data_IF_236776457074
#
_entry.id   IF_236776457074
#
_cell.length_a   1.000
_cell.length_b   1.000
_cell.length_c   1.000
_cell.angle_alpha   90.00
_cell.angle_beta   90.00
_cell.angle_gamma   90.00
#
_symmetry.space_group_name_H-M   'P 1'
#
loop_
_entity.id
_entity.type
_entity.pdbx_description
1 polymer ?
#
# COMPACT_ATOMS: atom_id res chain seq x y z
N UNK A 1 -10.67 35.24 4.26
CA UNK A 1 -10.87 34.49 4.16
C UNK A 1 -12.03 33.93 5.37
N UNK A 2 -12.92 33.75 5.51
CA UNK A 2 -13.70 33.09 6.46
C UNK A 2 -12.87 31.60 7.37
N UNK A 3 -12.52 31.62 8.57
CA UNK A 3 -12.65 30.27 9.16
C UNK A 3 -13.44 29.09 8.60
N UNK A 4 -13.48 28.12 8.39
CA UNK A 4 -13.93 26.96 7.69
C UNK A 4 -13.71 25.61 8.49
N UNK A 5 -14.78 25.02 8.42
CA UNK A 5 -14.65 23.62 9.21
C UNK A 5 -13.65 22.67 8.29
N UNK A 6 -14.31 22.59 7.19
CA UNK A 6 -13.28 21.51 6.14
C UNK A 6 -12.12 22.64 6.27
N UNK A 7 -11.49 23.34 5.71
CA UNK A 7 -10.00 23.72 6.18
C UNK A 7 -9.28 23.18 7.27
N UNK A 8 -9.91 23.46 8.45
CA UNK A 8 -9.42 22.89 10.12
C UNK A 8 -9.24 21.28 9.76
N UNK A 9 -10.16 20.40 9.16
CA UNK A 9 -9.80 18.83 9.47
C UNK A 9 -9.03 18.73 8.43
N UNK A 10 -8.99 19.07 7.02
CA UNK A 10 -8.29 18.96 6.08
C UNK A 10 -6.60 19.20 5.92
N UNK A 11 -6.45 20.63 6.60
CA UNK A 11 -5.39 21.53 6.63
C UNK A 11 -4.37 21.26 7.50
N UNK A 12 -5.47 21.00 9.25
CA UNK A 12 -4.29 21.34 10.00
C UNK A 12 -4.74 19.91 11.34
N UNK A 13 -5.97 18.92 11.07
CA UNK A 13 -6.15 17.67 11.63
C UNK A 13 -5.33 16.52 10.91
N UNK A 14 -5.75 16.89 9.67
CA UNK A 14 -5.99 15.03 8.45
C UNK A 14 -4.04 15.23 8.42
N UNK A 15 -3.24 15.83 8.72
CA UNK A 15 -1.84 15.71 8.22
C UNK A 15 -1.11 15.14 9.23
N UNK A 16 -1.63 15.58 10.79
CA UNK A 16 -0.64 15.11 12.10
C UNK A 16 -1.47 13.88 11.99
N UNK A 17 -2.95 13.32 11.96
CA UNK A 17 -4.22 12.30 12.70
C UNK A 17 -3.64 11.33 12.08
N UNK A 18 -3.08 11.38 10.20
CA UNK A 18 -3.01 10.50 9.68
C UNK A 18 -1.81 9.49 9.89
N UNK A 19 -0.77 10.33 10.07
CA UNK A 19 0.32 10.35 10.60
C UNK A 19 0.90 8.88 11.76
N UNK A 20 0.03 9.73 12.96
CA UNK A 20 -0.66 9.17 14.25
C UNK A 20 -0.71 8.14 13.92
N UNK A 21 -2.31 7.79 13.71
CA UNK A 21 -2.92 6.66 13.06
C UNK A 21 -2.32 5.58 13.01
N UNK A 22 -1.44 5.99 11.66
CA UNK A 22 -0.46 5.06 10.63
C UNK A 22 0.58 4.69 11.87
N UNK A 23 1.37 5.52 12.98
CA UNK A 23 1.95 5.08 13.90
C UNK A 23 1.90 3.96 14.86
N UNK A 24 0.03 4.41 15.17
CA UNK A 24 -0.52 3.25 15.78
C UNK A 24 -0.46 1.86 15.83
N UNK A 25 -0.50 1.99 14.47
CA UNK A 25 -1.22 0.77 13.89
C UNK A 25 0.31 -0.69 13.16
N UNK A 26 1.40 0.38 13.16
CA UNK A 26 2.55 0.02 12.88
C UNK A 26 3.23 -1.05 13.95
N UNK A 27 2.89 -1.05 14.98
CA UNK A 27 3.69 -1.44 16.02
C UNK A 27 3.37 -3.38 16.51
N UNK A 28 2.15 -4.11 15.42
CA UNK A 28 2.63 -5.51 15.14
C UNK A 28 2.29 -6.31 16.48
N UNK A 29 1.25 -7.00 16.16
CA UNK A 29 0.76 -8.06 16.55
C UNK A 29 0.35 -9.01 18.21
N UNK A 30 -0.49 -9.53 18.46
CA UNK A 30 -0.68 -10.78 19.15
C UNK A 30 -2.21 -11.00 19.29
N UNK A 31 -2.91 -12.38 19.13
CA UNK A 31 -4.28 -12.89 18.94
C UNK A 31 -4.97 -13.32 20.20
N UNK A 32 -6.46 -13.30 20.65
CA UNK A 32 -7.02 -13.95 21.34
C UNK A 32 -8.60 -14.23 21.11
N UNK A 33 -9.22 -14.72 21.74
CA UNK A 33 -10.72 -15.26 21.21
C UNK A 33 -11.60 -15.40 21.94
N UNK A 34 -13.29 -15.23 21.42
CA UNK A 34 -13.98 -15.15 22.33
C UNK A 34 -15.71 -16.15 21.89
N UNK A 35 -16.38 -16.67 22.45
CA UNK A 35 -17.23 -17.62 21.95
C UNK A 35 -18.36 -16.78 21.82
N UNK A 36 -18.87 -16.71 20.75
CA UNK A 36 -20.10 -16.39 19.90
C UNK A 36 -21.16 -16.87 19.30
N UNK A 37 -22.22 -17.00 19.52
CA UNK A 37 -23.29 -18.01 19.07
C UNK A 37 -23.47 -18.35 17.40
N UNK A 38 -23.06 -17.61 16.54
CA UNK A 38 -22.82 -17.86 15.17
C UNK A 38 -21.39 -18.91 14.80
N UNK A 39 -20.91 -18.93 15.94
CA UNK A 39 -19.38 -19.08 15.73
C UNK A 39 -17.99 -18.04 15.69
N UNK A 40 -17.13 -18.84 15.96
CA UNK A 40 -15.72 -17.74 16.48
C UNK A 40 -15.29 -16.72 15.49
N UNK A 41 -16.07 -15.28 15.68
CA UNK A 41 -15.79 -14.02 14.48
C UNK A 41 -14.50 -13.57 15.29
N UNK A 42 -13.74 -13.36 14.94
CA UNK A 42 -12.25 -12.54 15.49
C UNK A 42 -12.14 -11.31 15.06
N UNK A 43 -12.30 -10.19 16.05
CA UNK A 43 -11.95 -8.82 15.39
C UNK A 43 -10.55 -8.72 16.44
N UNK A 44 -9.73 -8.31 15.81
CA UNK A 44 -8.43 -7.47 16.05
C UNK A 44 -7.97 -5.73 16.49
N UNK A 45 -8.22 -5.70 17.92
CA UNK A 45 -8.19 -4.60 18.96
C UNK A 45 -7.00 -4.84 19.45
N UNK A 46 -5.80 -4.08 18.99
CA UNK A 46 -4.09 -3.89 19.87
C UNK A 46 -4.88 -2.73 20.33
N UNK A 47 -4.39 -2.54 22.11
CA UNK A 47 -4.62 -1.10 22.69
C UNK A 47 -4.47 0.23 21.96
N UNK A 48 -3.40 0.20 21.05
CA UNK A 48 -3.18 0.99 19.74
C UNK A 48 -4.26 1.52 18.71
N UNK A 49 -4.63 -0.17 18.23
CA UNK A 49 -5.85 0.06 17.23
C UNK A 49 -7.51 0.44 18.08
N UNK A 50 -7.56 0.39 19.03
CA UNK A 50 -8.33 1.14 19.44
C UNK A 50 -8.12 2.06 19.83
N UNK A 51 -7.40 2.88 20.48
CA UNK A 51 -6.74 4.74 20.10
C UNK A 51 -6.73 5.08 18.58
N UNK A 52 -6.56 4.26 17.96
CA UNK A 52 -6.28 4.87 16.56
C UNK A 52 -7.79 4.91 15.88
N UNK A 53 -8.86 3.85 16.67
CA UNK A 53 -9.95 4.16 15.84
C UNK A 53 -10.90 5.36 16.65
N UNK A 54 -10.20 5.24 17.95
CA UNK A 54 -11.42 6.04 19.04
C UNK A 54 -10.70 7.87 18.00
N UNK A 55 -9.20 8.12 17.59
CA UNK A 55 -8.59 9.34 16.78
C UNK A 55 -9.76 9.39 15.71
N UNK A 56 -9.75 8.59 14.77
CA UNK A 56 -10.38 8.30 13.87
C UNK A 56 -11.91 8.78 13.71
N UNK A 57 -12.84 8.14 14.80
CA UNK A 57 -14.01 8.50 14.94
C UNK A 57 -14.56 10.26 15.70
N UNK A 58 -13.24 10.48 16.27
CA UNK A 58 -13.07 11.79 16.77
C UNK A 58 -13.23 12.93 15.78
N UNK A 59 -12.33 12.82 14.66
CA UNK A 59 -12.20 13.52 13.47
C UNK A 59 -13.30 12.96 12.77
N UNK A 60 -13.78 11.96 12.28
CA UNK A 60 -15.54 12.23 11.37
C UNK A 60 -16.21 12.63 12.17
N UNK A 61 -16.29 12.59 13.02
CA UNK A 61 -17.55 13.59 14.40
C UNK A 61 -17.47 14.71 14.20
N UNK A 62 -15.97 15.36 13.97
CA UNK A 62 -16.27 16.91 13.43
C UNK A 62 -17.00 17.85 12.90
N UNK A 63 -16.80 16.98 11.59
CA UNK A 63 -18.26 17.25 10.44
C UNK A 63 -19.14 17.24 10.84
N UNK A 64 -19.66 16.00 11.42
CA UNK A 64 -21.41 15.63 11.30
C UNK A 64 -21.49 16.83 12.50
N UNK A 65 -20.75 17.15 13.80
CA UNK A 65 -21.60 17.82 15.17
C UNK A 65 -21.09 19.09 14.87
N UNK A 66 -20.47 19.60 13.68
CA UNK A 66 -20.50 21.35 13.62
C UNK A 66 -20.30 21.81 12.14
N UNK A 67 -20.68 20.79 11.43
CA UNK A 67 -20.56 21.11 10.01
C UNK A 67 -22.12 22.43 9.71
N UNK A 68 -23.18 22.12 10.86
CA UNK A 68 -24.48 22.72 10.82
C UNK A 68 -24.46 23.93 11.58
N UNK A 69 -23.19 24.21 12.72
CA UNK A 69 -23.37 25.40 13.62
C UNK A 69 -22.11 26.09 13.76
N UNK A 70 -22.07 27.35 14.36
CA UNK A 70 -20.72 28.34 14.43
C UNK A 70 -19.79 27.47 15.27
N UNK A 71 -19.05 26.58 14.61
CA UNK A 71 -17.84 25.42 15.38
C UNK A 71 -16.55 26.20 16.00
N UNK A 72 -16.85 27.79 15.82
CA UNK A 72 -15.54 28.82 16.24
C UNK A 72 -16.24 28.80 17.35
N UNK A 73 -17.81 28.60 17.99
CA UNK A 73 -18.25 29.16 19.46
C UNK A 73 -17.88 27.65 20.50
N UNK A 74 -17.86 26.85 19.60
CA UNK A 74 -17.40 25.48 20.40
C UNK A 74 -15.82 25.35 20.09
N UNK A 75 -15.36 25.65 20.05
CA UNK A 75 -14.01 25.42 20.10
C UNK A 75 -13.29 24.84 21.15
N UNK A 76 -13.61 25.40 22.35
CA UNK A 76 -13.29 24.67 23.68
C UNK A 76 -13.77 23.42 24.09
N UNK A 77 -14.97 22.58 23.20
CA UNK A 77 -15.15 21.81 23.21
C UNK A 77 -14.75 20.65 22.36
N UNK A 78 -14.45 20.93 20.96
CA UNK A 78 -13.42 20.72 20.15
C UNK A 78 -12.16 20.34 20.95
N UNK A 79 -10.92 21.15 21.89
CA UNK A 79 -10.27 21.05 22.33
C UNK A 79 -10.07 19.69 23.42
N UNK A 80 -10.93 19.79 24.07
CA UNK A 80 -11.49 19.28 25.14
C UNK A 80 -11.92 17.79 25.04
N UNK A 81 -12.63 17.24 23.87
CA UNK A 81 -13.23 15.88 23.46
C UNK A 81 -11.22 15.73 23.19
N UNK A 82 -10.72 16.39 22.50
CA UNK A 82 -9.51 15.60 22.03
C UNK A 82 -8.46 15.56 23.31
N UNK A 83 -8.68 16.33 24.12
CA UNK A 83 -6.87 16.20 24.93
C UNK A 83 -7.67 15.11 25.72
N UNK A 84 -9.15 14.48 25.90
CA UNK A 84 -9.36 13.73 26.32
C UNK A 84 -8.92 12.21 25.68
N UNK A 85 -8.97 12.04 24.93
CA UNK A 85 -7.94 11.03 24.06
C UNK A 85 -6.34 11.00 24.10
N UNK A 86 -6.35 12.35 23.92
CA UNK A 86 -4.59 12.32 24.35
C UNK A 86 -4.13 11.51 25.91
N UNK A 87 -5.30 11.98 26.89
CA UNK A 87 -5.23 11.39 28.17
C UNK A 87 -5.30 9.99 27.91
N UNK A 88 -5.53 9.27 27.26
CA UNK A 88 -5.81 8.18 27.09
C UNK A 88 -4.47 7.14 26.85
N UNK A 89 -4.06 8.27 25.59
CA UNK A 89 -3.21 7.68 24.80
C UNK A 89 -1.86 7.92 25.66
N UNK A 90 -1.82 9.09 26.64
CA UNK A 90 -0.47 9.30 27.14
C UNK A 90 -0.31 8.21 28.29
N UNK A 91 -1.99 7.61 28.94
CA UNK A 91 -1.97 7.02 30.31
C UNK A 91 -1.12 5.71 29.79
N UNK A 92 -1.58 5.13 28.85
CA UNK A 92 -1.95 3.72 28.51
C UNK A 92 -0.98 3.31 27.05
N UNK A 93 -0.06 4.09 26.72
CA UNK A 93 0.88 3.88 25.88
C UNK A 93 1.87 3.32 26.36
N UNK A 94 2.54 2.43 26.51
CA UNK A 94 4.09 1.97 26.94
C UNK A 94 5.11 3.19 26.96
N UNK A 95 6.05 3.69 27.68
CA UNK A 95 6.81 4.39 27.99
C UNK A 95 8.25 4.29 27.12
N UNK A 96 8.00 4.39 25.53
CA UNK A 96 8.79 4.67 25.21
C UNK A 96 9.13 5.46 23.67
N UNK A 97 10.42 5.37 23.06
CA UNK A 97 10.51 6.30 22.09
C UNK A 97 9.46 6.72 20.93
N UNK A 98 8.28 5.11 20.56
CA UNK A 98 7.13 5.16 19.45
C UNK A 98 6.21 6.05 20.04
N UNK A 99 5.86 6.07 21.50
CA UNK A 99 4.80 7.01 22.26
C UNK A 99 5.23 8.44 22.68
N UNK A 100 6.43 8.69 22.82
CA UNK A 100 6.98 10.22 22.68
C UNK A 100 6.44 10.78 21.29
N UNK A 101 7.19 10.24 20.13
CA UNK A 101 6.98 10.95 18.80
C UNK A 101 5.45 11.31 18.70
N UNK A 102 4.60 9.85 18.80
CA UNK A 102 3.06 10.30 18.32
C UNK A 102 2.41 11.52 19.61
N UNK A 103 3.08 11.24 21.09
CA UNK A 103 2.59 12.37 21.83
C UNK A 103 2.94 13.79 20.82
N UNK A 104 4.02 13.97 20.58
CA UNK A 104 4.72 15.34 20.11
C UNK A 104 3.80 15.59 19.23
N UNK A 105 3.61 15.00 17.88
CA UNK A 105 3.00 15.00 16.74
C UNK A 105 1.55 15.52 17.01
N UNK A 106 0.72 14.40 18.32
CA UNK A 106 -0.50 15.46 18.61
C UNK A 106 -0.12 16.59 19.39
N UNK A 107 0.28 17.09 19.88
CA UNK A 107 0.25 18.62 20.64
C UNK A 107 1.04 19.18 19.84
N UNK A 108 1.70 19.32 18.99
CA UNK A 108 1.70 20.24 17.51
C UNK A 108 0.20 20.53 16.91
N UNK A 109 -0.46 19.16 16.48
CA UNK A 109 -1.80 19.34 15.95
C UNK A 109 -2.74 20.15 16.95
N UNK A 110 -2.60 19.82 18.00
CA UNK A 110 -3.80 20.49 19.07
C UNK A 110 -3.29 22.30 19.37
N UNK A 111 -2.18 22.15 19.17
CA UNK A 111 -1.50 23.55 19.64
C UNK A 111 -1.66 24.37 17.74
N UNK A 112 -1.90 24.13 16.88
CA UNK A 112 -2.33 24.72 15.69
C UNK A 112 -4.17 24.98 15.33
N UNK A 113 -4.53 23.43 16.15
CA UNK A 113 -5.79 23.52 15.89
C UNK A 113 -6.39 24.92 17.04
N UNK A 114 -6.06 24.92 18.44
CA UNK A 114 -5.87 26.28 19.39
C UNK A 114 -6.11 27.70 18.47
N UNK A 115 -4.90 27.48 18.20
CA UNK A 115 -4.20 28.99 17.13
C UNK A 115 -5.22 29.08 15.65
N UNK A 116 -6.01 28.51 15.53
CA UNK A 116 -6.80 28.23 14.24
C UNK A 116 -8.77 28.95 15.00
N UNK A 117 -8.91 27.99 16.22
CA UNK A 117 -9.76 28.23 16.99
C UNK A 117 -9.81 29.61 17.66
N UNK A 118 -8.33 30.72 17.50
CA UNK A 118 -8.44 31.81 18.03
C UNK A 118 -8.69 31.26 20.14
N UNK A 119 -8.33 30.64 20.45
CA UNK A 119 -8.21 29.64 21.95
C UNK A 119 -6.82 29.92 22.78
N UNK A 120 -6.23 31.10 22.53
CA UNK A 120 -4.83 31.36 23.05
C UNK A 120 -4.57 31.25 24.14
N UNK A 121 -4.08 30.00 24.38
CA UNK A 121 -3.68 29.79 26.09
C UNK A 121 -4.42 29.08 26.75
N UNK A 122 -5.22 28.67 26.13
CA UNK A 122 -6.46 27.48 26.53
C UNK A 122 -6.04 25.92 26.95
N UNK A 123 -4.69 25.70 25.92
CA UNK A 123 -4.26 24.20 26.38
C UNK A 123 -3.33 24.79 27.41
N UNK A 124 -2.71 25.51 27.63
CA UNK A 124 -2.13 25.80 29.10
C UNK A 124 -3.00 26.01 29.99
N UNK A 125 -3.93 26.45 30.37
CA UNK A 125 -4.61 26.45 31.27
C UNK A 125 -5.32 24.64 31.49
N UNK A 126 -5.40 23.88 29.99
CA UNK A 126 -5.69 22.65 30.89
C UNK A 126 -4.84 22.24 31.18
N UNK A 127 -3.18 22.23 30.71
CA UNK A 127 -2.37 21.06 31.30
C UNK A 127 -2.33 20.58 32.78
N UNK A 128 -2.23 21.22 33.75
CA UNK A 128 -2.98 20.69 35.08
C UNK A 128 -3.57 19.49 34.93
N UNK A 129 -4.67 20.08 34.72
CA UNK A 129 -6.10 18.70 34.56
C UNK A 129 -5.54 17.62 33.41
N UNK A 130 -4.77 18.22 32.52
CA UNK A 130 -4.27 16.71 31.63
C UNK A 130 -3.87 16.07 32.66
N UNK A 131 -2.22 16.29 33.22
CA UNK A 131 -1.47 15.72 33.73
C UNK A 131 -2.19 14.93 34.87
N UNK A 132 -3.15 15.89 35.78
CA UNK A 132 -3.76 14.63 36.96
C UNK A 132 -4.16 13.78 36.81
N UNK A 133 -5.41 13.61 35.21
CA UNK A 133 -5.88 12.93 34.76
C UNK A 133 -4.87 11.66 34.46
N UNK A 134 -3.70 11.82 33.64
CA UNK A 134 -2.85 10.96 33.34
C UNK A 134 -2.57 9.84 34.35
N UNK A 135 -1.69 10.60 35.39
CA UNK A 135 -1.50 9.90 36.55
C UNK A 135 -2.93 8.91 37.74
N UNK A 136 -4.01 9.65 37.42
CA UNK A 136 -5.33 9.11 38.21
C UNK A 136 -5.64 7.17 36.97
N UNK A 137 -5.33 7.53 35.61
CA UNK A 137 -5.39 6.56 35.35
C UNK A 137 -4.15 5.11 34.92
N UNK A 138 -3.19 5.87 35.53
CA UNK A 138 -1.81 5.48 35.58
C UNK A 138 -2.21 4.45 36.61
N UNK A 139 -2.17 4.87 38.07
CA UNK A 139 -2.55 4.49 39.33
C UNK A 139 -3.84 3.18 38.99
N UNK A 140 -4.65 3.46 38.44
CA UNK A 140 -5.55 2.35 38.69
C UNK A 140 -5.14 1.44 38.09
N UNK A 141 -4.76 1.37 36.53
CA UNK A 141 -3.94 0.28 36.12
C UNK A 141 -3.33 -0.53 36.84
N UNK A 142 -2.33 0.27 37.71
CA UNK A 142 -1.47 -0.08 38.27
C UNK A 142 -2.19 -1.10 39.23
N UNK A 143 -2.80 -0.84 40.01
CA UNK A 143 -3.90 -1.35 40.84
C UNK A 143 -4.27 -2.20 40.48
N UNK A 144 -5.05 -2.32 39.15
CA UNK A 144 -5.62 -3.18 38.52
C UNK A 144 -4.69 -4.24 38.20
N UNK A 145 -3.30 -4.30 37.54
CA UNK A 145 -2.34 -5.06 37.48
C UNK A 145 -2.08 -5.80 38.67
N UNK A 146 -1.99 -5.39 40.11
CA UNK A 146 -1.35 -5.74 41.34
C UNK A 146 -2.78 -6.96 41.29
N UNK A 147 -4.22 -6.88 41.43
CA UNK A 147 -5.01 -7.33 42.01
C UNK A 147 -5.28 -8.31 40.98
N UNK A 148 -4.98 -8.78 39.64
CA UNK A 148 -5.04 -9.62 38.64
C UNK A 148 -3.51 -10.72 39.00
N UNK A 149 -2.33 -9.75 39.20
CA UNK A 149 -1.20 -10.71 40.08
C UNK A 149 -1.72 -11.37 40.98
N UNK A 150 -2.15 -10.99 42.55
CA UNK A 150 -2.57 -11.65 43.45
C UNK A 150 -3.80 -12.97 42.92
N UNK A 151 -4.71 -12.35 42.38
CA UNK A 151 -5.19 -13.79 41.43
C UNK A 151 -4.45 -14.99 40.82
N UNK A 152 -3.97 -14.58 40.25
CA UNK A 152 -3.13 -15.81 39.45
C UNK A 152 -1.80 -16.35 40.57
N UNK A 153 -1.71 -15.54 41.17
CA UNK A 153 -0.46 -16.39 42.53
C UNK A 153 -1.48 -17.45 43.36
N UNK A 154 -3.12 -17.02 43.43
CA UNK A 154 -4.45 -17.75 44.29
C UNK A 154 -4.57 -19.30 43.48
N UNK A 155 -4.91 -18.63 42.02
CA UNK A 155 -5.12 -20.22 40.92
C UNK A 155 -3.97 -21.09 41.09
N UNK A 156 -2.44 -20.23 41.11
CA UNK A 156 -1.72 -21.42 40.76
C UNK A 156 -1.53 -22.64 41.97
N UNK A 157 -1.22 -21.99 43.24
CA UNK A 157 -1.65 -22.74 44.37
C UNK A 157 -2.94 -23.56 44.76
N UNK A 158 -3.79 -23.52 43.98
CA UNK A 158 -4.92 -24.50 43.89
C UNK A 158 -5.26 -25.24 43.20
N UNK A 159 -4.30 -25.83 42.29
CA UNK A 159 -4.39 -27.01 41.24
C UNK A 159 -2.38 -27.23 41.56
N UNK A 160 -2.30 -28.69 42.14
CA UNK A 160 -0.95 -29.13 42.27
C UNK A 160 -1.35 -29.98 40.52
N UNK A 161 -0.81 -30.37 39.56
CA UNK A 161 -0.58 -30.81 38.54
C UNK A 161 -0.75 -32.26 38.70
N UNK A 162 -1.94 -32.68 38.61
CA UNK A 162 -2.35 -34.34 37.59
C UNK A 162 -2.31 -34.36 36.41
N UNK A 163 -0.67 -34.46 36.42
CA UNK A 163 0.05 -34.90 34.65
C UNK A 163 -0.64 -36.04 34.10
N UNK A 164 -1.99 -35.16 33.14
CA UNK A 164 -2.75 -36.50 32.33
C UNK A 164 -1.77 -36.66 31.28
N UNK A 165 -2.12 -37.79 31.24
CA UNK A 165 -0.97 -38.34 30.32
C UNK A 165 -1.84 -38.09 28.79
N UNK A 166 -1.02 -37.75 27.83
CA UNK A 166 -1.87 -37.47 26.57
C UNK A 166 -2.07 -38.95 26.11
N UNK A 167 -2.96 -39.40 25.74
CA UNK A 167 -3.26 -40.84 25.07
C UNK A 167 -3.42 -40.40 23.41
N UNK A 168 -2.19 -40.93 22.94
CA UNK A 168 -2.22 -40.99 21.85
C UNK A 168 -3.22 -41.23 20.52
N UNK A 169 -4.27 -41.19 19.84
CA UNK A 169 -5.20 -41.57 19.09
C UNK A 169 -4.61 -41.81 17.61
N UNK A 170 -4.58 -42.72 17.23
CA UNK A 170 -4.00 -43.65 15.78
C UNK A 170 -5.36 -43.39 14.92
N UNK A 171 -5.00 -42.47 14.06
CA UNK A 171 -5.81 -42.62 13.06
C UNK A 171 -5.57 -43.57 11.64
N UNK A 172 -6.35 -44.26 11.64
CA UNK A 172 -5.92 -45.72 10.40
C UNK A 172 -7.29 -45.57 9.67
N UNK A 173 -7.01 -45.55 8.06
CA UNK A 173 -7.40 -45.82 6.86
C UNK A 173 -8.62 -45.12 6.27
N UNK A 174 -7.60 -44.31 5.44
CA UNK A 174 -8.93 -43.84 3.90
C UNK A 174 -7.78 -44.49 2.73
N UNK A 175 -7.59 -45.40 2.09
CA UNK A 175 -7.57 -45.61 0.94
C UNK A 175 -8.44 -46.18 -0.22
N UNK A 176 -9.14 -45.37 -0.86
CA UNK A 176 -10.28 -45.70 -2.07
C UNK A 176 -10.11 -44.52 -3.18
N UNK A 177 -8.57 -44.99 -3.87
CA UNK A 177 -9.75 -45.69 -5.67
C UNK A 177 -10.35 -44.34 -6.31
N UNK A 178 -9.04 -43.59 -7.08
CA UNK A 178 -9.98 -42.90 -8.39
C UNK A 178 -8.97 -43.86 -9.34
N UNK A 179 -9.44 -44.23 -10.42
CA UNK A 179 -8.95 -44.89 -11.82
C UNK A 179 -9.95 -44.04 -12.20
N UNK A 180 -9.15 -43.08 -13.23
CA UNK A 180 -10.01 -42.80 -14.59
C UNK A 180 -8.85 -42.12 -15.44
N UNK A 181 -9.26 -43.23 -16.79
CA UNK A 181 -8.85 -42.61 -18.40
C UNK A 181 -7.69 -41.81 -18.54
N UNK A 182 -6.49 -42.42 -19.25
CA UNK A 182 -5.90 -41.41 -19.99
C UNK A 182 -6.60 -42.37 -21.59
N UNK A 183 -7.37 -41.11 -22.10
CA UNK A 183 -7.13 -41.24 -23.39
C UNK A 183 -6.71 -40.48 -24.28
N UNK A 184 -5.65 -41.60 -24.78
CA UNK A 184 -4.49 -41.26 -26.17
C UNK A 184 -5.81 -40.53 -27.08
N UNK A 185 -5.53 -39.03 -27.40
CA UNK A 185 -5.72 -38.35 -28.96
C UNK A 185 -4.35 -38.31 -29.70
N UNK A 186 -4.16 -38.57 -30.32
CA UNK A 186 -3.44 -38.36 -31.75
C UNK A 186 -3.85 -37.05 -32.53
N UNK A 187 -2.83 -36.45 -32.22
CA UNK A 187 -2.82 -34.74 -32.77
C UNK A 187 -2.09 -34.67 -34.18
N UNK A 188 -2.66 -34.91 -35.33
CA UNK A 188 -1.77 -34.87 -36.31
C UNK A 188 -1.16 -33.54 -36.50
N UNK A 189 -0.01 -33.57 -36.30
CA UNK A 189 0.75 -32.09 -36.32
C UNK A 189 0.93 -31.82 -38.13
N UNK A 190 0.47 -30.77 -38.40
CA UNK A 190 0.39 -29.79 -39.73
C UNK A 190 1.99 -29.46 -39.74
N UNK A 191 2.15 -29.88 -41.25
CA UNK A 191 3.42 -29.27 -41.75
C UNK A 191 4.20 -27.91 -41.44
N UNK A 192 3.14 -27.38 -41.81
CA UNK A 192 3.73 -25.55 -41.55
C UNK A 192 4.02 -25.70 -40.52
N UNK A 193 3.70 -26.25 -39.12
CA UNK A 193 4.30 -26.02 -37.97
C UNK A 193 5.57 -26.58 -37.44
N UNK A 194 5.74 -27.87 -38.29
CA UNK A 194 7.62 -28.41 -38.26
C UNK A 194 8.40 -27.62 -39.05
N UNK A 195 8.22 -26.85 -40.34
CA UNK A 195 8.98 -26.03 -40.65
C UNK A 195 9.21 -24.84 -39.83
N UNK A 196 8.21 -24.04 -39.05
CA UNK A 196 8.62 -23.21 -37.68
C UNK A 196 9.04 -23.71 -36.69
N UNK A 197 9.48 -24.53 -36.38
CA UNK A 197 10.41 -25.38 -35.22
C UNK A 197 11.56 -25.66 -35.75
N UNK A 198 11.87 -26.60 -36.96
CA UNK A 198 13.03 -26.16 -37.89
C UNK A 198 13.54 -25.06 -37.62
N UNK A 199 13.32 -23.66 -38.11
CA UNK A 199 13.87 -22.55 -38.09
C UNK A 199 14.00 -22.05 -36.61
N UNK A 200 13.32 -22.49 -35.40
CA UNK A 200 13.67 -22.04 -34.67
C UNK A 200 14.79 -22.72 -33.82
N UNK A 201 14.58 -24.12 -33.93
CA UNK A 201 15.88 -25.11 -33.43
C UNK A 201 17.40 -24.64 -34.08
N UNK A 202 17.05 -24.46 -35.26
CA UNK A 202 18.49 -24.24 -36.23
C UNK A 202 18.61 -22.55 -35.66
N UNK A 203 18.23 -21.71 -35.20
CA UNK A 203 18.65 -20.56 -34.43
C UNK A 203 19.08 -20.71 -32.69
N UNK A 204 17.87 -21.59 -32.11
CA UNK A 204 18.57 -22.21 -30.73
C UNK A 204 20.16 -23.02 -31.03
N UNK A 205 20.26 -23.72 -31.89
CA UNK A 205 21.56 -24.47 -31.92
C UNK A 205 22.92 -23.57 -32.26
N UNK A 206 22.13 -22.41 -33.48
CA UNK A 206 23.33 -21.26 -33.52
C UNK A 206 23.56 -20.59 -32.19
N UNK A 207 22.61 -20.28 -31.37
CA UNK A 207 22.86 -19.63 -30.41
C UNK A 207 24.12 -20.78 -29.52
N UNK A 208 23.40 -21.46 -29.33
CA UNK A 208 24.35 -22.91 -28.38
C UNK A 208 25.57 -23.52 -28.74
N UNK A 209 25.91 -22.95 -30.62
CA UNK A 209 27.27 -23.38 -30.83
C UNK A 209 28.40 -21.97 -30.51
N UNK A 210 27.65 -20.75 -30.66
CA UNK A 210 28.34 -19.34 -30.48
C UNK A 210 28.43 -19.69 -28.48
N UNK A 211 27.38 -19.78 -27.95
CA UNK A 211 27.70 -19.30 -26.67
C UNK A 211 28.93 -21.06 -26.01
N UNK A 212 28.46 -22.02 -26.23
CA UNK A 212 29.25 -23.24 -25.52
C UNK A 212 30.23 -23.78 -26.73
N UNK A 213 30.22 -23.32 -27.98
CA UNK A 213 31.64 -24.38 -28.68
C UNK A 213 32.37 -22.94 -29.79
N UNK A 214 32.55 -21.76 -29.25
CA UNK A 214 32.98 -20.44 -29.58
C UNK A 214 32.88 -20.40 -31.44
N UNK A 215 31.75 -20.93 -31.89
CA UNK A 215 30.89 -21.07 -33.34
C UNK A 215 32.27 -21.50 -33.89
N UNK A 216 32.59 -22.99 -33.20
CA UNK A 216 33.73 -23.76 -34.31
C UNK A 216 33.06 -24.78 -35.16
N UNK A 217 31.39 -24.77 -35.11
CA UNK A 217 30.58 -26.04 -36.23
C UNK A 217 30.17 -24.37 -37.41
N UNK A 218 29.84 -23.33 -36.93
CA UNK A 218 29.85 -22.10 -38.09
C UNK A 218 30.65 -22.14 -38.67
N UNK A 219 32.08 -21.49 -38.49
CA UNK A 219 33.24 -21.48 -39.06
C UNK A 219 33.10 -22.86 -39.81
N UNK A 220 32.61 -23.79 -39.92
CA UNK A 220 32.95 -25.25 -40.96
C UNK A 220 31.75 -25.12 -42.02
N UNK A 221 30.82 -23.98 -41.92
CA UNK A 221 29.62 -24.02 -42.94
C UNK A 221 30.18 -22.61 -43.66
N UNK A 222 31.55 -22.12 -43.24
CA UNK A 222 31.91 -20.73 -43.88
C UNK A 222 30.94 -19.59 -43.75
N UNK A 223 30.75 -19.70 -42.34
CA UNK A 223 30.26 -18.17 -41.73
C UNK A 223 31.29 -17.37 -41.00
N UNK A 224 31.77 -16.47 -41.66
CA UNK A 224 32.91 -15.68 -40.85
C UNK A 224 32.67 -15.24 -39.84
N UNK A 225 33.44 -15.31 -38.76
CA UNK A 225 32.96 -15.05 -37.20
C UNK A 225 33.32 -13.56 -36.77
N UNK A 226 34.70 -13.15 -37.21
CA UNK A 226 34.95 -11.82 -36.70
C UNK A 226 34.27 -10.67 -37.50
N UNK A 227 33.66 -10.96 -38.54
CA UNK A 227 33.19 -9.91 -39.23
C UNK A 227 31.51 -10.30 -38.76
N UNK A 228 31.04 -11.00 -38.16
CA UNK A 228 29.57 -10.94 -37.20
C UNK A 228 29.80 -10.50 -35.53
N UNK A 229 30.74 -10.70 -35.00
CA UNK A 229 30.71 -10.14 -33.69
C UNK A 229 30.30 -8.82 -33.40
N UNK A 230 31.06 -7.39 -34.54
CA UNK A 230 30.45 -6.44 -34.30
C UNK A 230 29.12 -6.39 -35.21
N UNK A 231 29.11 -7.25 -35.99
CA UNK A 231 26.96 -6.71 -36.87
C UNK A 231 26.39 -7.62 -35.30
N UNK A 232 27.11 -8.57 -34.64
CA UNK A 232 25.85 -8.83 -33.53
C UNK A 232 26.12 -8.21 -32.64
N UNK A 233 26.97 -7.18 -32.06
CA UNK A 233 26.76 -6.48 -31.12
C UNK A 233 25.72 -5.32 -32.16
N UNK A 234 26.03 -4.79 -33.24
CA UNK A 234 25.24 -3.67 -33.61
C UNK A 234 23.86 -4.14 -33.73
N UNK A 235 23.45 -5.34 -34.10
CA UNK A 235 22.39 -6.27 -34.35
C UNK A 235 21.69 -6.24 -33.12
N UNK A 236 21.92 -6.42 -32.09
CA UNK A 236 21.55 -6.71 -30.74
C UNK A 236 21.26 -5.01 -30.02
N UNK A 237 21.77 -3.96 -30.44
CA UNK A 237 21.86 -2.94 -29.62
C UNK A 237 20.55 -2.59 -31.11
N UNK A 238 20.14 -2.37 -31.78
CA UNK A 238 19.45 -1.68 -32.81
C UNK A 238 18.02 -2.95 -32.82
N UNK A 239 18.49 -4.23 -32.37
CA UNK A 239 17.33 -4.84 -32.37
C UNK A 239 16.80 -4.63 -30.50
N UNK A 240 17.57 -4.30 -29.37
CA UNK A 240 17.13 -3.89 -28.37
C UNK A 240 16.52 -2.54 -28.64
N UNK A 241 16.79 -1.88 -29.23
CA UNK A 241 16.26 -0.63 -29.41
C UNK A 241 14.64 -0.89 -30.53
N UNK A 242 14.92 -1.52 -31.28
CA UNK A 242 13.86 -2.04 -32.21
C UNK A 242 12.67 -2.27 -31.25
N UNK A 243 12.91 -3.24 -30.27
CA UNK A 243 12.45 -4.08 -29.79
C UNK A 243 11.71 -2.97 -28.24
N UNK A 244 12.44 -2.16 -28.45
CA UNK A 244 12.21 -0.71 -27.32
C UNK A 244 11.09 -0.02 -27.67
N UNK A 245 11.21 0.33 -28.89
CA UNK A 245 10.27 1.50 -29.56
C UNK A 245 9.18 0.35 -30.15
N UNK A 246 9.00 -0.53 -30.38
CA UNK A 246 7.89 -1.60 -30.49
C UNK A 246 7.18 -2.04 -29.17
N UNK A 247 7.84 -2.49 -27.92
CA UNK A 247 7.52 -2.42 -26.85
C UNK A 247 6.64 -1.13 -26.16
N UNK A 248 7.08 0.28 -26.71
CA UNK A 248 6.35 1.17 -26.15
C UNK A 248 5.03 1.83 -27.10
N UNK A 249 4.61 1.03 -28.12
CA UNK A 249 3.84 1.37 -28.61
C UNK A 249 2.02 1.09 -28.14
N UNK A 250 2.21 0.26 -27.18
CA UNK A 250 1.29 -0.29 -26.40
C UNK A 250 1.36 0.34 -25.00
N UNK A 251 2.24 1.55 -24.24
CA UNK A 251 2.51 2.40 -23.17
C UNK A 251 1.19 2.88 -23.10
N UNK A 252 0.42 3.34 -23.64
CA UNK A 252 -0.95 4.18 -23.37
C UNK A 252 -1.84 3.37 -23.04
N UNK A 253 -1.73 1.89 -23.15
CA UNK A 253 -3.18 0.72 -22.63
C UNK A 253 -2.94 -0.32 -22.03
N UNK A 254 -1.66 -0.20 -21.65
CA UNK A 254 -0.72 -1.40 -20.07
C UNK A 254 -0.16 -0.51 -19.24
N UNK A 255 0.08 -0.74 -17.99
CA UNK A 255 0.76 -0.48 -16.96
C UNK A 255 2.30 -1.02 -17.28
N UNK A 256 2.18 -2.11 -17.43
CA UNK A 256 3.81 -2.55 -17.23
C UNK A 256 4.48 -1.83 -18.14
N UNK A 257 3.92 -1.58 -19.61
CA UNK A 257 4.38 -1.15 -20.79
C UNK A 257 4.74 0.40 -20.38
N UNK A 258 3.60 1.35 -19.67
CA UNK A 258 3.33 2.51 -19.58
C UNK A 258 5.02 3.35 -18.21
N UNK A 259 4.83 2.40 -17.40
CA UNK A 259 5.64 2.41 -16.55
C UNK A 259 7.14 1.88 -16.71
N UNK A 260 7.21 1.13 -17.62
CA UNK A 260 8.55 0.13 -18.47
C UNK A 260 9.03 1.36 -19.26
N UNK A 261 7.76 2.43 -20.26
CA UNK A 261 8.78 3.59 -21.40
C UNK A 261 8.85 4.72 -20.61
N UNK A 262 7.38 5.06 -20.38
CA UNK A 262 7.93 6.21 -19.54
C UNK A 262 9.18 6.71 -18.64
N UNK A 263 9.07 5.64 -17.42
CA UNK A 263 10.12 5.82 -17.00
C UNK A 263 11.32 5.34 -17.18
N UNK A 264 11.61 4.70 -18.10
CA UNK A 264 12.68 4.46 -18.87
C UNK A 264 13.32 5.91 -20.15
N UNK A 265 12.00 7.27 -20.01
CA UNK A 265 12.30 8.06 -20.92
C UNK A 265 13.03 9.32 -19.76
N UNK A 266 14.55 9.71 -20.48
CA UNK A 266 15.03 10.61 -19.67
C UNK A 266 14.71 12.10 -19.70
N UNK A 267 13.58 12.49 -20.59
CA UNK A 267 12.97 13.42 -20.35
C UNK A 267 11.66 13.71 -19.36
N UNK A 268 11.04 12.54 -19.25
CA UNK A 268 10.20 12.27 -18.34
C UNK A 268 11.09 11.87 -16.63
N UNK A 269 11.89 11.44 -16.94
CA UNK A 269 12.49 11.03 -15.16
C UNK A 269 13.32 12.75 -15.03
N UNK A 270 14.18 13.37 -15.88
CA UNK A 270 14.03 14.77 -15.68
C UNK A 270 13.35 15.79 -14.71
N UNK A 271 11.95 15.42 -15.48
CA UNK A 271 10.73 16.55 -15.03
C UNK A 271 10.27 16.18 -13.49
N UNK A 272 10.53 14.83 -13.20
CA UNK A 272 10.31 13.73 -11.92
C UNK A 272 11.18 13.83 -10.75
N UNK A 273 12.36 13.89 -11.45
CA UNK A 273 13.92 14.48 -10.60
C UNK A 273 13.98 16.11 -9.54
N UNK A 274 13.09 16.89 -10.59
CA UNK A 274 13.14 18.26 -9.81
C UNK A 274 11.66 17.93 -8.79
N UNK A 275 10.79 17.34 -9.05
CA UNK A 275 9.56 17.51 -8.09
C UNK A 275 9.60 16.67 -7.34
N UNK A 276 11.02 15.76 -7.62
CA UNK A 276 10.92 14.60 -6.10
C UNK A 276 12.03 14.68 -5.17
N UNK A 277 13.16 15.87 -5.63
CA UNK A 277 13.84 16.93 -4.73
C UNK A 277 13.33 17.74 -3.60
N UNK A 278 11.72 18.06 -4.09
CA UNK A 278 11.37 19.00 -3.04
C UNK A 278 9.70 18.46 -2.32
N UNK A 279 9.69 16.97 -2.55
CA UNK A 279 8.64 16.20 -1.83
C UNK A 279 9.52 14.92 -1.19
N UNK A 280 10.94 15.07 -1.30
CA UNK A 280 11.56 13.51 -0.46
C UNK A 280 11.25 13.87 0.78
N UNK A 281 11.69 13.02 1.89
CA UNK A 281 11.97 13.40 3.41
C UNK A 281 12.58 12.61 3.64
N UNK A 282 13.03 12.24 4.93
CA UNK A 282 14.05 11.36 5.94
C UNK A 282 13.56 9.60 5.44
N UNK A 283 12.80 9.31 4.85
CA UNK A 283 12.54 8.02 4.67
C UNK A 283 11.02 8.03 4.09
N UNK A 284 10.86 6.51 3.29
CA UNK A 284 10.19 6.66 2.26
C UNK A 284 8.70 6.61 2.87
N UNK A 285 7.99 6.36 4.20
CA UNK A 285 6.53 6.50 4.23
C UNK A 285 6.64 8.08 4.73
N UNK A 286 7.29 8.87 5.13
CA UNK A 286 7.26 9.86 4.81
C UNK A 286 7.36 10.88 4.03
N UNK A 287 7.62 9.99 2.67
CA UNK A 287 8.23 10.68 0.99
C UNK A 287 7.11 10.61 0.58
N UNK A 288 6.41 9.34 0.68
CA UNK A 288 4.94 8.67 0.31
C UNK A 288 3.72 9.23 0.63
N UNK A 289 3.90 9.74 2.22
CA UNK A 289 2.69 10.76 2.58
C UNK A 289 2.54 12.10 2.13
N UNK A 290 4.03 12.59 1.88
CA UNK A 290 4.69 14.15 0.97
C UNK A 290 3.53 14.09 -0.42
N UNK A 291 3.87 12.58 -0.74
CA UNK A 291 3.45 12.66 -2.16
C UNK A 291 1.64 12.96 -2.79
N UNK A 292 1.11 12.20 -1.67
CA UNK A 292 0.06 11.92 -1.44
C UNK A 292 -0.83 13.25 -1.18
N UNK A 293 -0.01 14.11 -0.23
CA UNK A 293 -0.47 15.37 0.21
C UNK A 293 -0.66 16.73 -1.21
N UNK A 294 0.51 16.46 -2.05
CA UNK A 294 0.82 16.98 -2.99
C UNK A 294 -0.03 16.68 -3.90
N UNK A 295 -0.31 15.47 -4.45
CA UNK A 295 -1.16 14.65 -5.60
C UNK A 295 -2.71 15.30 -5.11
N UNK A 296 -2.72 15.33 -3.85
CA UNK A 296 -4.36 15.67 -3.44
C UNK A 296 -4.78 16.82 -3.60
N UNK A 297 -3.30 18.27 -3.74
CA UNK A 297 -3.15 19.44 -3.88
C UNK A 297 -3.38 19.69 -5.02
N UNK A 298 -3.10 18.94 -5.81
CA UNK A 298 -2.10 19.57 -7.16
C UNK A 298 -2.92 18.76 -8.43
N UNK A 299 -3.21 17.11 -8.32
CA UNK A 299 -3.99 16.85 -9.36
C UNK A 299 -5.38 16.32 -8.68
N UNK A 300 -6.44 16.81 -9.51
CA UNK A 300 -7.71 16.56 -9.86
C UNK A 300 -8.06 14.88 -10.49
N UNK A 301 -9.32 14.31 -9.99
CA UNK A 301 -9.44 13.17 -10.69
C UNK A 301 -10.46 13.90 -12.08
N UNK A 302 -9.86 12.95 -12.83
CA UNK A 302 -10.59 13.35 -14.90
C UNK A 302 -12.16 12.50 -14.83
N UNK A 303 -12.79 12.67 -14.18
CA UNK A 303 -13.83 12.07 -14.03
C UNK A 303 -14.45 11.42 -15.18
N UNK A 304 -14.53 12.56 -16.23
CA UNK A 304 -14.90 12.57 -17.40
C UNK A 304 -14.14 11.57 -18.37
N UNK A 305 -12.67 11.48 -18.37
CA UNK A 305 -12.01 10.06 -18.47
C UNK A 305 -12.08 8.73 -18.19
N UNK A 306 -12.60 9.19 -16.59
CA UNK A 306 -12.98 7.60 -16.14
C UNK A 306 -14.53 6.91 -16.74
N UNK A 307 -15.09 7.84 -17.04
CA UNK A 307 -16.58 7.40 -17.94
C UNK A 307 -16.84 7.44 -19.15
N UNK A 308 -15.35 7.98 -20.22
CA UNK A 308 -16.08 7.95 -21.38
C UNK A 308 -15.41 6.63 -22.24
N UNK A 309 -16.35 5.89 -23.00
CA UNK A 309 -16.27 4.56 -23.43
C UNK A 309 -15.24 4.44 -24.60
N UNK A 310 -14.30 5.70 -24.91
CA UNK A 310 -12.93 5.77 -25.23
C UNK A 310 -12.12 5.68 -24.39
N UNK A 311 -11.09 4.46 -24.52
CA UNK A 311 -10.63 4.32 -23.77
C UNK A 311 -9.16 5.18 -24.12
N UNK A 312 -9.18 5.91 -23.07
CA UNK A 312 -8.07 7.52 -23.06
C UNK A 312 -6.86 6.63 -22.56
N UNK A 313 -5.23 6.97 -23.89
CA UNK A 313 -4.15 6.72 -23.37
C UNK A 313 -3.70 7.04 -21.94
N UNK A 314 -3.00 6.13 -21.30
CA UNK A 314 -2.65 6.40 -19.97
C UNK A 314 -1.22 7.71 -20.20
N UNK A 315 -1.48 8.55 -19.12
CA UNK A 315 -1.00 9.70 -19.37
C UNK A 315 0.81 9.28 -19.20
N UNK A 316 1.83 10.87 -19.94
CA UNK A 316 3.12 10.40 -19.41
C UNK A 316 3.16 11.34 -17.74
N UNK A 317 3.63 10.84 -16.97
CA UNK A 317 4.11 11.89 -15.67
C UNK A 317 3.82 12.94 -15.63
N UNK A 318 4.89 13.63 -17.00
CA UNK A 318 5.03 14.90 -17.05
C UNK A 318 3.41 15.73 -17.86
N UNK A 319 2.82 14.85 -18.44
CA UNK A 319 1.44 15.25 -18.71
C UNK A 319 0.61 15.68 -17.80
N UNK A 320 0.29 14.64 -16.49
CA UNK A 320 -0.29 14.75 -15.54
C UNK A 320 -0.13 15.50 -14.73
N UNK A 321 0.77 15.74 -14.18
CA UNK A 321 1.76 17.05 -13.66
C UNK A 321 1.37 18.39 -14.48
N UNK A 322 1.16 18.68 -15.84
CA UNK A 322 1.44 19.75 -16.44
C UNK A 322 -0.09 20.10 -16.56
N UNK A 323 -1.69 18.98 -16.72
CA UNK A 323 -2.74 19.05 -17.23
C UNK A 323 -3.46 18.89 -15.64
N UNK A 324 -3.01 18.96 -14.43
CA UNK A 324 -3.20 18.94 -13.01
C UNK A 324 -4.21 18.01 -12.79
N UNK A 325 -4.55 16.91 -13.76
CA UNK A 325 -5.55 16.14 -13.72
C UNK A 325 -5.05 14.65 -14.18
N UNK A 326 -5.59 13.51 -14.01
CA UNK A 326 -6.06 12.18 -14.44
C UNK A 326 -6.36 11.31 -13.79
N UNK A 327 -6.38 9.66 -14.31
CA UNK A 327 -7.09 8.95 -13.37
C UNK A 327 -6.24 7.97 -12.65
N UNK A 328 -7.15 6.92 -11.77
CA UNK A 328 -6.14 6.20 -10.93
C UNK A 328 -4.87 5.70 -11.50
N UNK A 329 -4.65 4.70 -12.55
CA UNK A 329 -3.43 4.44 -13.46
C UNK A 329 -2.51 5.61 -13.45
N UNK A 330 -3.25 7.00 -14.19
CA UNK A 330 -1.80 8.13 -14.34
C UNK A 330 -1.11 8.55 -13.35
N UNK A 331 -2.00 8.89 -12.02
CA UNK A 331 -1.74 8.58 -10.51
C UNK A 331 -0.48 7.61 -9.87
N UNK A 332 -0.71 6.47 -10.61
CA UNK A 332 -0.44 5.05 -10.11
C UNK A 332 1.17 5.39 -10.86
N UNK A 333 1.21 5.40 -11.94
CA UNK A 333 2.33 5.89 -12.94
C UNK A 333 3.44 7.08 -12.44
N UNK A 334 2.62 7.95 -12.32
CA UNK A 334 3.44 9.15 -11.37
C UNK A 334 3.91 9.03 -10.51
N UNK A 335 3.10 8.31 -9.35
CA UNK A 335 3.77 7.57 -8.18
C UNK A 335 4.85 7.37 -8.09
N UNK A 336 4.77 6.17 -9.00
CA UNK A 336 5.95 5.01 -8.51
C UNK A 336 7.19 6.11 -9.63
N UNK A 337 7.19 6.88 -10.24
CA UNK A 337 7.76 7.67 -10.88
C UNK A 337 8.77 8.35 -9.69
N UNK A 338 8.20 9.24 -9.15
CA UNK A 338 8.12 10.35 -7.99
C UNK A 338 9.40 9.29 -7.11
N UNK A 339 8.60 8.02 -6.55
CA UNK A 339 9.45 7.22 -5.28
C UNK A 339 10.66 6.79 -6.30
N UNK A 340 11.00 5.92 -7.61
CA UNK A 340 12.13 5.68 -7.96
C UNK A 340 13.49 7.19 -8.34
N UNK A 341 12.65 8.27 -8.70
CA UNK A 341 13.42 9.49 -9.01
C UNK A 341 14.10 9.89 -7.27
N UNK A 342 13.58 9.89 -6.17
CA UNK A 342 13.66 9.55 -4.71
C UNK A 342 14.76 9.23 -4.31
N UNK A 343 15.12 8.09 -5.44
CA UNK A 343 15.63 6.57 -5.33
C UNK A 343 15.33 5.41 -3.94
N UNK A 344 14.25 5.50 -4.23
CA UNK A 344 13.49 4.51 -3.37
C UNK A 344 13.44 2.70 -4.29
N UNK A 345 14.03 1.94 -4.13
CA UNK A 345 13.66 0.81 -5.31
C UNK A 345 13.98 -0.38 -4.30
N UNK A 346 12.94 -1.41 -4.28
CA UNK A 346 11.95 -1.60 -5.34
C UNK A 346 10.44 -0.75 -4.54
N UNK A 347 9.87 -0.31 -5.88
CA UNK A 347 8.21 -0.02 -5.40
C UNK A 347 7.27 -0.72 -6.29
N UNK A 348 6.52 -0.51 -5.62
CA UNK A 348 5.41 -1.45 -5.83
C UNK A 348 3.60 -0.89 -6.75
N UNK A 349 2.93 -1.44 -7.79
CA UNK A 349 2.07 -1.07 -8.58
C UNK A 349 1.07 -2.27 -8.30
N UNK A 350 -0.06 -1.98 -8.34
CA UNK A 350 -1.36 -2.68 -7.80
C UNK A 350 -2.24 -2.51 -9.30
N UNK A 351 -2.54 -3.34 -9.97
CA UNK A 351 -3.28 -3.50 -10.69
C UNK A 351 -4.87 -4.45 -9.96
N UNK A 352 -5.55 -3.93 -9.76
CA UNK A 352 -6.82 -4.82 -8.70
C UNK A 352 -8.17 -4.70 -9.77
N UNK A 353 -8.78 -5.55 -9.59
CA UNK A 353 -10.12 -6.21 -10.20
C UNK A 353 -11.31 -5.72 -8.54
N UNK A 354 -12.21 -5.77 -9.23
CA UNK A 354 -13.37 -5.69 -8.30
C UNK A 354 -14.42 -6.79 -8.86
N UNK A 355 -15.33 -7.40 -7.74
CA UNK A 355 -15.93 -8.42 -7.97
C UNK A 355 -17.40 -7.99 -8.54
N UNK A 356 -17.73 -7.12 -8.53
CA UNK A 356 -18.63 -6.19 -8.81
C UNK A 356 -18.89 -4.78 -9.75
N UNK A 357 -17.41 -4.65 -10.23
CA UNK A 357 -17.16 -3.58 -11.12
C UNK A 357 -15.65 -4.18 -12.60
N UNK A 358 -16.80 -3.79 -13.86
CA UNK A 358 -15.37 -4.07 -14.27
C UNK A 358 -14.28 -2.89 -14.87
N UNK A 359 -14.45 -1.97 -14.27
CA UNK A 359 -13.35 -1.03 -14.55
C UNK A 359 -12.44 -1.37 -13.96
N UNK A 360 -12.09 -2.04 -13.16
CA UNK A 360 -11.21 -2.28 -12.20
C UNK A 360 -10.45 -0.99 -11.34
N UNK A 361 -9.41 -1.16 -10.73
CA UNK A 361 -8.09 0.45 -10.47
C UNK A 361 -6.99 0.15 -10.17
N UNK A 362 -5.82 1.19 -10.35
CA UNK A 362 -4.78 0.75 -10.23
C UNK A 362 -4.23 2.18 -9.27
N UNK A 363 -2.96 1.54 -7.90
CA UNK A 363 -2.52 2.43 -7.06
C UNK A 363 -1.69 1.79 -7.20
N UNK A 364 -0.58 3.22 -6.57
CA UNK A 364 1.00 2.59 -6.19
C UNK A 364 0.71 2.18 -4.93
N UNK A 365 2.29 1.27 -4.38
CA UNK A 365 2.07 0.93 -3.12
C UNK A 365 3.55 1.26 -2.52
N UNK A 366 3.85 1.17 -1.72
CA UNK A 366 5.32 0.66 -0.94
C UNK A 366 5.61 -0.47 0.18
N UNK A 367 6.54 -1.07 0.26
CA UNK A 367 6.59 -2.22 1.40
C UNK A 367 7.47 -1.92 2.52
N UNK A 368 7.07 -1.27 3.83
CA UNK A 368 7.47 -1.10 4.68
C UNK A 368 7.64 -2.17 5.73
N UNK A 369 8.70 -2.54 6.25
CA UNK A 369 9.25 -3.77 7.35
C UNK A 369 8.25 -4.72 6.94
N UNK A 370 8.20 -5.34 5.82
CA UNK A 370 7.46 -6.40 5.13
C UNK A 370 5.85 -6.16 4.69
N UNK A 371 5.12 -5.14 4.86
CA UNK A 371 4.06 -4.85 4.31
C UNK A 371 3.52 -4.10 3.72
N UNK A 372 2.73 -4.17 2.57
CA UNK A 372 2.29 -3.17 1.86
C UNK A 372 1.45 -1.76 2.19
N UNK A 373 1.98 -0.71 2.03
CA UNK A 373 0.84 0.30 1.81
C UNK A 373 0.54 0.78 0.39
N UNK A 374 -0.66 1.22 0.82
CA UNK A 374 -1.51 1.73 -0.19
C UNK A 374 -1.32 3.15 -0.86
N UNK A 375 -0.56 3.66 -2.08
CA UNK A 375 -0.88 5.04 -2.05
C UNK A 375 -1.76 5.33 -2.80
N UNK A 376 -3.22 6.18 -2.88
CA UNK A 376 -4.25 6.04 -3.55
C UNK A 376 -5.02 7.46 -3.55
N UNK A 377 -4.12 8.16 -4.08
CA UNK A 377 -4.20 9.81 -4.59
C UNK A 377 -4.86 10.82 -3.73
N UNK A 378 -5.28 9.78 -2.38
CA UNK A 378 -5.07 11.14 -1.31
C UNK A 378 -4.65 10.13 -0.11
N UNK A 379 -4.52 11.05 1.20
CA UNK A 379 -4.01 10.74 2.38
C UNK A 379 -4.79 9.63 2.80
N UNK A 380 -4.95 9.04 3.83
CA UNK A 380 -3.44 8.50 4.34
C UNK A 380 -3.02 6.96 3.41
N UNK A 381 -1.55 6.56 3.63
CA UNK A 381 -1.26 5.34 3.52
C UNK A 381 -1.84 4.41 4.18
N UNK A 382 -2.46 3.11 2.92
CA UNK A 382 -3.62 2.48 3.92
C UNK A 382 -3.00 0.91 4.02
N UNK A 383 -2.66 0.68 4.81
CA UNK A 383 -2.27 -1.16 4.55
C UNK A 383 -3.24 -1.97 4.41
N UNK A 384 -3.13 -2.93 3.38
CA UNK A 384 -3.98 -4.14 2.61
C UNK A 384 -5.25 -4.02 2.88
N UNK A 385 -5.42 -4.21 4.19
CA UNK A 385 -7.14 -4.18 5.43
C UNK A 385 -7.62 -3.46 5.35
N UNK A 386 -7.00 -2.30 5.42
CA UNK A 386 -7.86 -0.67 5.51
C UNK A 386 -7.95 -0.16 4.29
N UNK A 387 -7.51 -0.31 3.36
CA UNK A 387 -7.91 -0.46 2.12
C UNK A 387 -8.91 -0.77 0.96
N UNK A 388 -8.82 -2.36 1.45
CA UNK A 388 -10.12 -3.55 1.05
C UNK A 388 -11.55 -2.93 2.13
N UNK A 389 -11.88 -2.27 3.35
CA UNK A 389 -12.49 -1.69 4.12
C UNK A 389 -13.13 -0.30 3.48
N UNK A 390 -11.89 0.30 3.22
CA UNK A 390 -12.28 1.37 2.52
C UNK A 390 -13.07 1.33 0.97
N UNK A 391 -12.88 0.68 0.15
CA UNK A 391 -13.42 0.20 -0.85
C UNK A 391 -15.14 -0.23 -0.51
N UNK A 392 -15.08 -1.22 0.33
CA UNK A 392 -15.97 -2.08 0.56
C UNK A 392 -16.92 -1.26 1.55
N UNK A 393 -16.53 -0.04 2.19
CA UNK A 393 -17.41 1.07 2.82
C UNK A 393 -18.27 2.45 1.77
N UNK A 394 -16.86 2.88 1.28
CA UNK A 394 -17.47 3.96 0.32
C UNK A 394 -17.11 4.08 -1.02
N UNK A 395 -17.11 3.44 -1.05
CA UNK A 395 -16.77 2.80 -3.15
C UNK A 395 -16.31 3.30 -3.61
N UNK A 396 -16.40 3.56 -4.81
CA UNK A 396 -15.58 4.84 -6.14
C UNK A 396 -16.40 6.38 -5.23
N UNK A 397 -15.11 7.53 -5.00
CA UNK A 397 -15.69 8.93 -4.69
C UNK A 397 -16.96 9.33 -5.61
N UNK A 398 -17.76 8.91 -6.50
CA UNK A 398 -18.22 9.15 -7.39
C UNK A 398 -19.29 8.36 -7.47
N UNK A 399 -19.20 7.20 -7.75
CA UNK A 399 -20.65 5.98 -7.29
C UNK A 399 -21.20 6.01 -6.05
N UNK A 400 -19.97 6.15 -5.06
CA UNK A 400 -20.31 5.56 -3.32
C UNK A 400 -21.19 4.52 -3.45
N UNK A 401 -20.68 3.36 -4.45
CA UNK A 401 -21.40 2.21 -4.29
C UNK A 401 -20.15 0.97 -3.56
N UNK A 402 -20.36 0.58 -2.82
CA UNK A 402 -19.07 -0.24 -2.10
C UNK A 402 -18.27 -1.42 -3.18
N UNK A 403 -17.63 -1.20 -3.23
CA UNK A 403 -16.46 -2.09 -4.08
C UNK A 403 -15.91 -3.14 -3.64
N UNK A 404 -15.85 -4.40 -4.11
CA UNK A 404 -15.72 -5.66 -3.14
C UNK A 404 -14.02 -5.83 -3.68
N UNK A 405 -13.05 -5.67 -3.53
CA UNK A 405 -11.50 -6.37 -4.50
C UNK A 405 -11.25 -7.44 -4.42
N UNK A 406 -11.55 -8.08 -5.60
CA UNK A 406 -11.55 -9.63 -5.86
C UNK A 406 -10.15 -10.35 -5.83
N UNK A 407 -9.33 -9.27 -7.06
CA UNK A 407 -7.78 -9.69 -6.74
C UNK A 407 -6.88 -9.04 -6.95
N UNK A 408 -5.68 -8.43 -6.93
CA UNK A 408 -5.20 -7.65 -7.42
C UNK A 408 -3.55 -7.87 -7.94
N UNK A 409 -3.74 -7.93 -9.08
CA UNK A 409 -1.84 -8.00 -9.66
C UNK A 409 -0.41 -7.04 -9.31
N UNK A 410 0.25 -7.46 -8.51
CA UNK A 410 1.46 -6.65 -8.06
C UNK A 410 2.47 -6.55 -8.89
N UNK A 411 3.02 -5.78 -9.52
CA UNK A 411 3.93 -5.46 -9.93
C UNK A 411 5.23 -4.67 -9.26
N UNK A 412 6.27 -5.28 -9.51
CA UNK A 412 7.52 -4.96 -8.47
C UNK A 412 8.43 -4.15 -9.63
N UNK A 413 8.33 -2.52 -9.57
CA UNK A 413 9.39 -2.02 -10.08
C UNK A 413 10.48 -1.42 -9.85
N UNK A 414 11.72 -1.68 -10.34
CA UNK A 414 12.82 -1.38 -9.88
C UNK A 414 13.96 -0.68 -10.76
N UNK A 415 14.97 -0.44 -10.22
CA UNK A 415 15.91 0.12 -11.00
C UNK A 415 17.02 -0.87 -11.07
N UNK A 416 17.18 -1.17 -12.20
CA UNK A 416 18.49 -2.10 -12.36
C UNK A 416 19.20 -1.84 -13.54
N UNK A 417 20.88 -1.96 -13.28
CA UNK A 417 21.75 -1.22 -13.96
C UNK A 417 21.70 0.11 -14.79
N UNK A 418 20.65 1.28 -14.05
CA UNK A 418 20.42 2.17 -14.60
C UNK A 418 18.85 2.63 -15.43
N UNK A 419 18.15 1.29 -15.27
CA UNK A 419 16.97 1.18 -16.29
C UNK A 419 16.09 0.78 -15.13
N UNK A 420 14.71 0.99 -15.40
CA UNK A 420 13.22 0.68 -14.96
C UNK A 420 13.22 -0.13 -15.26
N UNK A 421 13.38 -1.89 -14.57
CA UNK A 421 12.20 -2.85 -15.08
C UNK A 421 11.17 -3.55 -13.98
N UNK A 422 10.21 -3.88 -14.82
CA UNK A 422 8.75 -4.39 -14.40
C UNK A 422 8.77 -5.61 -14.46
N UNK A 423 8.22 -6.37 -13.17
CA UNK A 423 8.04 -8.17 -12.90
C UNK A 423 6.60 -8.08 -12.27
N UNK A 424 6.35 -9.21 -12.54
CA UNK A 424 5.09 -9.46 -11.67
C UNK A 424 5.36 -10.13 -10.83
N UNK A 425 5.27 -9.92 -9.09
CA UNK A 425 5.55 -10.86 -7.84
C UNK A 425 4.68 -11.10 -7.24
N UNK A 426 3.42 -10.62 -7.69
CA UNK A 426 2.47 -11.38 -6.87
C UNK A 426 0.97 -10.97 -7.34
N UNK A 427 0.11 -12.39 -7.12
CA UNK A 427 -1.52 -12.26 -7.37
C UNK A 427 -1.95 -12.14 -5.65
N UNK A 428 -2.54 -11.23 -5.70
CA UNK A 428 -3.05 -11.13 -3.87
C UNK A 428 -5.01 -11.47 -4.20
N UNK A 429 -5.42 -12.88 -3.90
CA UNK A 429 -6.67 -12.32 -3.56
C UNK A 429 -7.60 -11.75 -2.65
N UNK A 430 -9.12 -11.57 -2.39
CA UNK A 430 -9.59 -10.84 -1.71
C UNK A 430 -9.06 -11.00 0.26
N UNK A 431 -9.08 -12.85 0.12
CA UNK A 431 -8.48 -12.79 1.33
C UNK A 431 -7.08 -12.39 2.03
N UNK A 432 -6.09 -12.33 1.08
CA UNK A 432 -5.05 -11.66 1.19
C UNK A 432 -4.99 -9.95 1.64
N UNK A 433 -5.97 -9.66 1.17
CA UNK A 433 -6.29 -7.82 1.78
C UNK A 433 -7.13 -8.08 3.14
N UNK A 434 -8.11 -9.13 3.07
CA UNK A 434 -8.69 -8.93 4.45
C UNK A 434 -7.95 -9.35 5.44
N UNK A 435 -6.59 -10.40 5.42
CA UNK A 435 -5.80 -10.42 6.35
C UNK A 435 -4.72 -9.61 6.64
N UNK A 436 -4.13 -9.01 5.75
CA UNK A 436 -3.36 -7.91 5.92
C UNK A 436 -2.15 -8.63 5.45
N UNK A 437 -1.90 -9.51 4.76
CA UNK A 437 -0.67 -10.21 4.16
C UNK A 437 0.34 -9.60 4.12
N UNK A 438 1.47 -10.16 4.58
CA UNK A 438 3.05 -9.66 4.70
C UNK A 438 4.04 -10.13 3.49
#
# INVERSE_FOLDING_TARGET
>A
MGKDLHYLITRIINPYLNLVIAMLRSDGHVIHGRDGYTGLRWTDHTLSDYLASELEEWRNNLWYSYRDSDFLDRGKEIIDSLLEILIKLDAKLPDDANKYKIMDELWEMVGKVERYLELDGYIASRRDYFNTKVEEIRKQDEELRKKVQREKKKISKIRPSREHKSRTISRSSSRKLVRKYVGRRKRRISWKNALGFVFVFLMLFALWDLGYNDGKILSKVGIDINKTTNVVSTLKSKIDDVASALTCSNSEYSIPDAIRCYLNDPEEMAVLEALAKELKRQDIARSASSILIWEESHIEYDVYQYYSKDSRPIQKPSETIRRGKGVCVDYAVLTAGLLLSMNYSPVYVFDIDFENNEMGHASAAIKFKGYYYMMDQHPPLMGLKTYYNHWATYGDAISRIPLYISEATVYEVKKENGKVVVQVVEILSKEDFLSGKK
#
